data_IF_432087383932
#
_entry.id   IF_432087383932
#
_cell.length_a   1.000
_cell.length_b   1.000
_cell.length_c   1.000
_cell.angle_alpha   90.00
_cell.angle_beta   90.00
_cell.angle_gamma   90.00
#
_symmetry.space_group_name_H-M   'P 1'
#
loop_
_entity.id
_entity.type
_entity.pdbx_description
1 polymer ?
#
# COMPACT_ATOMS: atom_id res chain seq x y z
N UNK A 1 -9.14 21.17 9.45
CA UNK A 1 -8.02 20.36 10.05
C UNK A 1 -7.87 19.42 8.81
N UNK A 2 -8.92 18.69 8.51
CA UNK A 2 -8.81 17.88 7.45
C UNK A 2 -10.10 17.84 6.35
N UNK A 3 -10.42 17.54 5.08
CA UNK A 3 -11.29 17.87 4.61
C UNK A 3 -12.01 16.08 4.28
N UNK A 4 -13.48 16.23 4.53
CA UNK A 4 -14.19 15.16 4.84
C UNK A 4 -14.30 14.51 3.70
N UNK A 5 -14.36 14.65 2.27
CA UNK A 5 -14.14 14.16 1.11
C UNK A 5 -13.26 12.93 0.96
N UNK A 6 -11.96 13.86 1.45
CA UNK A 6 -10.73 13.54 1.48
C UNK A 6 -10.14 12.12 2.38
N UNK A 7 -10.88 11.87 3.60
CA UNK A 7 -11.19 11.16 3.93
C UNK A 7 -11.50 9.63 3.53
N UNK A 8 -13.04 10.02 3.22
CA UNK A 8 -13.89 8.91 2.52
C UNK A 8 -12.90 7.85 1.44
N UNK A 9 -12.47 9.09 0.62
CA UNK A 9 -11.66 8.59 -1.13
C UNK A 9 -10.32 8.32 -0.24
N UNK A 10 -9.62 8.65 0.60
CA UNK A 10 -8.57 8.07 1.20
C UNK A 10 -8.82 6.46 1.87
N UNK A 11 -9.68 6.60 2.29
CA UNK A 11 -10.37 5.25 3.22
C UNK A 11 -9.84 4.03 2.57
N UNK A 12 -11.49 4.65 1.18
CA UNK A 12 -11.95 3.62 0.13
C UNK A 12 -10.31 3.02 -0.65
N UNK A 13 -9.40 4.25 -1.27
CA UNK A 13 -8.24 3.98 -1.86
C UNK A 13 -6.97 2.87 -1.07
N UNK A 14 -7.27 3.49 0.48
CA UNK A 14 -6.29 2.39 1.28
C UNK A 14 -6.85 1.25 1.57
N UNK A 15 -8.07 1.07 1.91
CA UNK A 15 -8.55 -0.33 1.49
C UNK A 15 -8.42 -1.18 0.60
N UNK A 16 -8.21 -0.37 -0.77
CA UNK A 16 -8.30 -1.63 -1.94
C UNK A 16 -6.85 -2.08 -1.92
N UNK A 17 -6.25 -1.24 -1.83
CA UNK A 17 -4.68 -1.26 -1.93
C UNK A 17 -4.38 -2.64 -0.64
N UNK A 18 -4.46 -2.53 0.62
CA UNK A 18 -4.55 -3.41 1.43
C UNK A 18 -5.09 -4.90 1.32
N UNK A 19 -5.89 -4.58 0.84
CA UNK A 19 -6.96 -6.02 0.59
C UNK A 19 -6.06 -6.76 -1.06
N UNK A 20 -5.72 -5.63 -1.76
CA UNK A 20 -4.68 -5.88 -3.12
C UNK A 20 -3.94 -7.00 -2.39
N UNK A 21 -3.44 -8.25 -3.44
CA UNK A 21 -2.75 -9.25 -2.98
C UNK A 21 -1.19 -8.17 -3.55
N UNK A 22 0.05 -8.65 -2.35
CA UNK A 22 0.83 -8.34 -3.10
C UNK A 22 2.55 -9.04 -2.08
N UNK A 23 3.40 -8.03 -1.96
CA UNK A 23 4.75 -8.94 -1.46
C UNK A 23 4.31 -8.80 0.21
N UNK A 24 3.43 -8.05 1.27
CA UNK A 24 3.55 -7.99 2.00
C UNK A 24 2.43 -9.01 2.55
N UNK A 25 1.28 -8.90 1.72
CA UNK A 25 -0.01 -9.96 2.19
C UNK A 25 0.77 -11.50 2.21
N UNK A 26 1.69 -11.60 1.11
CA UNK A 26 2.10 -12.56 0.38
C UNK A 26 3.11 -13.30 2.21
N UNK A 27 4.16 -12.56 2.23
CA UNK A 27 4.97 -12.52 3.35
C UNK A 27 4.13 -13.21 4.70
N UNK A 28 2.75 -12.14 4.91
CA UNK A 28 2.21 -12.19 6.31
C UNK A 28 1.46 -13.46 6.28
N UNK A 29 1.23 -14.22 5.28
CA UNK A 29 0.59 -15.65 4.72
C UNK A 29 1.53 -16.53 5.13
N UNK A 30 2.42 -16.34 4.84
CA UNK A 30 3.68 -17.56 5.00
C UNK A 30 3.82 -17.56 6.21
N UNK A 31 4.09 -16.55 6.84
CA UNK A 31 4.83 -16.55 8.11
C UNK A 31 3.53 -17.08 9.55
N UNK A 32 2.54 -16.29 9.01
CA UNK A 32 1.32 -17.50 9.36
C UNK A 32 1.40 -18.96 9.71
N UNK A 33 1.27 -19.35 8.35
CA UNK A 33 1.24 -20.63 7.90
C UNK A 33 2.07 -21.56 8.23
N UNK A 34 3.28 -20.82 8.29
CA UNK A 34 4.94 -21.50 8.79
C UNK A 34 4.63 -21.86 10.27
N UNK A 35 5.18 -20.41 10.72
CA UNK A 35 5.22 -19.94 12.12
C UNK A 35 3.93 -19.67 13.35
N UNK A 36 3.12 -19.99 12.60
CA UNK A 36 1.43 -19.65 13.36
C UNK A 36 1.13 -18.27 13.60
N UNK A 37 -0.14 -18.00 14.22
CA UNK A 37 -0.91 -16.49 14.12
C UNK A 37 0.08 -15.81 14.79
N UNK A 38 1.27 -16.22 16.34
CA UNK A 38 2.07 -15.42 16.49
C UNK A 38 3.29 -14.92 15.56
N UNK A 39 3.72 -15.64 14.67
CA UNK A 39 4.39 -15.06 13.85
C UNK A 39 3.72 -13.92 12.95
N UNK A 40 2.18 -14.56 12.61
CA UNK A 40 1.52 -13.66 11.70
C UNK A 40 1.19 -11.94 12.44
N UNK A 41 1.08 -11.54 13.43
CA UNK A 41 0.96 -10.31 14.54
C UNK A 41 1.85 -9.89 14.28
N UNK A 42 3.11 -10.78 14.95
CA UNK A 42 4.77 -9.67 14.68
C UNK A 42 5.10 -9.48 13.46
N UNK A 43 4.53 -9.94 12.28
CA UNK A 43 4.60 -9.57 10.79
C UNK A 43 3.60 -8.13 11.17
N UNK A 44 2.00 -8.14 11.21
CA UNK A 44 1.70 -7.00 10.82
C UNK A 44 1.69 -5.97 11.55
N UNK A 45 2.84 -6.01 13.16
CA UNK A 45 3.50 -4.97 13.49
C UNK A 45 4.28 -4.65 12.90
N UNK A 46 5.16 -4.95 12.42
CA UNK A 46 6.48 -4.85 11.40
C UNK A 46 5.87 -4.26 10.21
N UNK A 47 4.75 -4.69 9.68
CA UNK A 47 4.31 -3.51 8.33
C UNK A 47 3.98 -2.20 9.13
N UNK A 48 3.21 -2.07 10.09
CA UNK A 48 2.58 -0.86 10.94
C UNK A 48 4.05 -0.05 11.18
N UNK A 49 4.98 -0.35 11.45
CA UNK A 49 6.29 0.31 11.78
C UNK A 49 6.75 0.65 10.60
N UNK A 50 7.19 -0.20 9.32
CA UNK A 50 7.20 0.40 8.34
C UNK A 50 6.10 1.20 7.32
N UNK A 51 5.17 1.10 7.58
CA UNK A 51 4.22 2.34 7.18
C UNK A 51 4.61 3.51 8.17
N UNK A 52 4.97 3.74 9.50
CA UNK A 52 5.07 4.79 9.99
C UNK A 52 6.83 5.31 9.18
N UNK A 53 7.68 4.59 9.30
CA UNK A 53 9.09 4.87 8.87
C UNK A 53 8.87 5.70 7.32
N UNK A 54 7.95 4.78 6.66
CA UNK A 54 7.59 5.79 5.42
C UNK A 54 6.49 7.19 5.73
N UNK A 55 5.95 6.88 6.62
CA UNK A 55 5.19 8.47 6.71
C UNK A 55 6.40 9.37 7.26
N UNK A 56 7.08 9.04 8.13
CA UNK A 56 8.32 10.30 8.28
C UNK A 56 9.05 10.56 7.13
N UNK A 57 9.88 9.20 6.43
CA UNK A 57 10.34 10.35 5.09
C UNK A 57 9.41 11.09 3.90
N UNK A 58 7.93 10.49 3.76
CA UNK A 58 7.53 11.27 3.46
C UNK A 58 7.01 12.66 3.80
N UNK A 59 6.71 12.66 5.48
CA UNK A 59 6.51 13.93 5.61
C UNK A 59 7.85 14.94 5.55
N UNK A 60 8.49 14.46 5.83
CA UNK A 60 9.88 15.59 6.17
C UNK A 60 10.25 15.67 4.67
N UNK A 61 10.28 14.44 3.49
CA UNK A 61 10.63 15.00 2.32
C UNK A 61 9.63 15.74 1.94
N UNK A 62 8.88 15.71 1.78
CA UNK A 62 7.70 16.37 0.89
C UNK A 62 7.81 17.61 1.49
N UNK A 63 6.99 17.96 3.03
CA UNK A 63 7.50 19.23 3.60
C UNK A 63 8.67 20.34 3.55
N UNK A 64 10.06 19.72 3.11
CA UNK A 64 11.11 20.14 2.73
C UNK A 64 11.04 20.40 0.99
N UNK A 65 10.36 19.56 0.29
CA UNK A 65 10.26 20.04 -1.41
C UNK A 65 9.26 21.26 -1.17
N UNK A 66 7.84 20.59 -0.54
CA UNK A 66 7.36 22.43 -0.74
C UNK A 66 7.60 23.23 0.28
N UNK A 67 8.47 23.69 1.01
CA UNK A 67 8.86 24.60 1.38
C UNK A 67 9.92 25.25 0.41
N UNK A 68 10.98 24.11 -0.41
CA UNK A 68 11.88 24.98 -1.09
C UNK A 68 11.42 25.66 -2.76
N UNK A 69 10.53 24.59 -3.02
CA UNK A 69 9.53 25.48 -4.21
C UNK A 69 8.47 24.88 -4.72
N UNK A 70 7.30 24.96 -4.95
CA UNK A 70 5.50 24.63 -5.09
C UNK A 70 6.18 24.19 -6.50
N UNK A 71 6.62 24.40 -7.85
CA UNK A 71 6.83 23.72 -8.65
C UNK A 71 8.04 22.41 -8.96
N UNK A 72 8.61 22.25 -7.45
CA UNK A 72 9.11 21.04 -7.51
C UNK A 72 7.84 20.14 -6.12
N UNK A 73 7.25 20.50 -5.62
CA UNK A 73 6.19 19.78 -5.19
C UNK A 73 4.95 19.40 -5.83
N UNK A 74 4.75 20.66 -7.07
CA UNK A 74 3.89 19.75 -8.18
C UNK A 74 4.30 18.94 -9.52
N UNK A 75 5.33 18.78 -9.04
CA UNK A 75 6.29 18.02 -9.89
C UNK A 75 6.03 16.73 -9.58
N UNK A 76 6.20 16.54 -7.90
CA UNK A 76 6.08 15.01 -7.85
C UNK A 76 4.62 14.83 -7.35
N UNK A 77 3.96 15.71 -7.37
CA UNK A 77 2.34 15.41 -7.26
C UNK A 77 2.15 14.93 -8.79
N UNK A 78 2.41 15.22 -9.86
CA UNK A 78 2.44 14.94 -11.33
C UNK A 78 2.99 13.74 -11.67
N UNK A 79 4.12 13.40 -10.90
CA UNK A 79 4.69 12.22 -11.50
C UNK A 79 4.17 11.19 -10.25
N UNK A 80 4.22 11.40 -9.75
CA UNK A 80 3.31 11.03 -8.63
C UNK A 80 1.99 10.20 -9.04
N UNK A 81 0.86 10.82 -9.93
CA UNK A 81 -0.49 10.36 -10.67
C UNK A 81 0.32 9.83 -11.70
N UNK A 82 1.07 10.09 -12.71
CA UNK A 82 1.82 9.15 -14.11
C UNK A 82 2.27 7.70 -13.08
N UNK A 83 2.79 7.54 -12.03
CA UNK A 83 3.05 6.30 -11.41
C UNK A 83 1.87 5.35 -10.70
N UNK A 84 0.49 6.16 -10.55
CA UNK A 84 -0.49 5.32 -10.33
C UNK A 84 -1.38 5.19 -11.02
N UNK A 85 -1.00 5.92 -12.28
CA UNK A 85 -1.60 5.63 -13.46
C UNK A 85 -1.02 4.91 -14.61
N UNK A 86 0.07 4.34 -14.48
CA UNK A 86 0.99 3.57 -14.60
C UNK A 86 0.45 1.72 -14.16
N UNK A 87 0.92 2.17 -12.87
CA UNK A 87 0.33 0.75 -11.90
C UNK A 87 -1.22 0.44 -11.98
N UNK A 88 -2.25 1.41 -12.04
CA UNK A 88 -3.40 0.66 -12.44
C UNK A 88 -3.32 0.29 -13.89
N UNK A 89 -2.31 0.77 -15.13
CA UNK A 89 -2.35 0.09 -16.37
C UNK A 89 -2.17 -1.31 -16.27
N UNK A 90 -1.16 -1.18 -15.52
CA UNK A 90 -0.19 -2.63 -15.41
C UNK A 90 -1.27 -3.64 -14.99
N UNK A 91 -2.08 -3.41 -13.09
CA UNK A 91 -2.89 -3.85 -12.56
C UNK A 91 -3.81 -4.31 -13.67
N UNK A 92 -4.66 -3.89 -15.15
CA UNK A 92 -5.37 -3.78 -15.84
C UNK A 92 -5.07 -4.75 -16.59
N UNK A 93 -3.39 -4.41 -17.13
CA UNK A 93 -3.29 -5.43 -18.13
C UNK A 93 -2.75 -6.93 -17.60
N UNK A 94 -2.65 -7.01 -16.80
CA UNK A 94 -2.04 -8.32 -16.13
C UNK A 94 -3.58 -9.13 -16.33
N UNK A 95 -5.21 -8.62 -16.24
CA UNK A 95 -5.77 -9.26 -15.81
C UNK A 95 -6.50 -9.75 -17.29
N UNK A 96 -5.57 -9.39 -18.62
CA UNK A 96 -5.88 -9.29 -20.04
C UNK A 96 -4.94 -10.74 -20.43
N UNK A 97 -3.49 -10.23 -20.46
CA UNK A 97 -2.68 -11.29 -20.16
C UNK A 97 -2.42 -12.44 -19.76
N UNK A 98 -3.15 -13.56 -19.29
CA UNK A 98 -2.25 -14.75 -18.68
C UNK A 98 -1.08 -15.12 -19.44
N UNK A 99 -0.03 -14.55 -18.55
CA UNK A 99 1.15 -14.99 -18.76
C UNK A 99 0.92 -16.09 -17.66
N UNK A 100 1.56 -17.69 -18.33
CA UNK A 100 1.86 -18.48 -17.16
C UNK A 100 2.80 -17.75 -15.76
N UNK A 101 2.89 -17.88 -14.61
CA UNK A 101 3.43 -17.25 -13.66
C UNK A 101 4.76 -18.26 -13.94
N UNK A 102 5.68 -17.60 -14.77
CA UNK A 102 7.25 -17.74 -14.81
C UNK A 102 7.17 -17.35 -13.40
N UNK A 103 7.70 -18.11 -12.92
CA UNK A 103 8.45 -17.85 -11.16
C UNK A 103 9.52 -16.98 -11.40
N UNK A 104 9.74 -15.97 -12.33
CA UNK A 104 10.61 -14.84 -12.16
C UNK A 104 10.97 -14.34 -10.69
N UNK A 105 11.92 -14.92 -9.92
CA UNK A 105 12.57 -14.48 -8.45
C UNK A 105 11.61 -13.30 -7.99
N UNK A 106 10.45 -14.69 -7.43
CA UNK A 106 10.14 -13.89 -6.30
C UNK A 106 10.89 -13.92 -4.84
N UNK A 107 11.05 -12.84 -4.07
CA UNK A 107 11.95 -12.76 -3.33
C UNK A 107 12.25 -13.75 -2.29
N UNK A 108 12.87 -14.84 -1.82
CA UNK A 108 12.88 -15.72 -1.41
C UNK A 108 12.11 -15.73 0.69
N UNK A 109 11.25 -15.63 0.82
CA UNK A 109 10.22 -15.47 1.88
C UNK A 109 10.75 -16.62 2.77
N UNK A 110 12.23 -16.24 3.36
CA UNK A 110 13.04 -17.17 4.54
C UNK A 110 11.32 -17.54 5.69
N UNK A 111 10.74 -18.79 5.62
CA UNK A 111 10.09 -19.37 6.56
C UNK A 111 10.64 -20.30 7.56
N UNK A 112 11.69 -20.02 7.72
CA UNK A 112 13.01 -20.57 8.70
C UNK A 112 12.28 -19.95 10.05
N UNK A 113 12.73 -20.60 11.23
CA UNK A 113 12.36 -19.82 12.56
C UNK A 113 12.93 -18.99 12.67
N UNK A 114 12.66 -17.43 12.44
CA UNK A 114 13.62 -16.24 12.68
C UNK A 114 13.27 -16.09 13.90
N UNK A 115 14.48 -15.44 14.59
CA UNK A 115 14.48 -14.88 15.65
C UNK A 115 13.66 -13.68 16.11
N UNK A 116 12.77 -12.81 14.76
CA UNK A 116 13.17 -11.55 14.56
C UNK A 116 12.18 -11.82 13.03
N UNK A 117 10.61 -11.92 13.07
CA UNK A 117 9.98 -11.79 11.94
C UNK A 117 9.50 -10.19 11.95
N UNK A 118 9.32 -9.59 13.40
CA UNK A 118 8.80 -8.20 13.44
C UNK A 118 9.66 -7.63 12.39
N UNK A 119 10.61 -7.72 12.54
CA UNK A 119 11.89 -6.73 11.88
C UNK A 119 12.12 -7.10 10.10
N UNK A 120 11.95 -8.14 10.24
CA UNK A 120 11.87 -8.84 8.44
C UNK A 120 10.55 -8.19 7.90
N UNK A 121 9.72 -8.02 8.29
CA UNK A 121 8.26 -7.67 8.17
C UNK A 121 8.36 -5.90 8.00
N UNK A 122 8.94 -5.34 8.86
CA UNK A 122 9.30 -4.07 8.55
C UNK A 122 10.32 -3.76 7.93
N UNK A 123 11.23 -4.59 7.51
CA UNK A 123 11.89 -4.19 5.90
C UNK A 123 11.51 -4.61 4.80
N UNK A 124 10.86 -5.92 4.39
CA UNK A 124 9.81 -5.95 4.02
C UNK A 124 8.96 -4.99 3.57
N UNK A 125 8.30 -4.19 3.82
CA UNK A 125 7.26 -3.18 3.88
C UNK A 125 8.33 -1.52 3.60
N UNK A 126 9.23 -1.45 3.98
CA UNK A 126 10.62 0.10 4.29
C UNK A 126 11.22 -0.42 2.83
N UNK A 127 11.17 -1.30 2.17
CA UNK A 127 11.77 -1.97 0.71
C UNK A 127 10.72 -2.18 -0.38
N UNK A 128 9.76 -1.98 -0.09
CA UNK A 128 8.51 -2.72 -0.94
C UNK A 128 8.40 -1.19 -1.92
N UNK A 129 8.85 -1.17 -2.87
CA UNK A 129 8.61 0.30 -3.60
C UNK A 129 7.54 0.43 -4.39
N UNK A 130 6.22 -0.34 -4.08
CA UNK A 130 5.15 0.19 -4.16
C UNK A 130 4.30 0.77 -3.04
N UNK A 131 5.08 0.09 -1.86
CA UNK A 131 4.15 0.92 -0.85
C UNK A 131 5.22 2.78 -0.81
N UNK A 132 6.50 2.31 -0.73
CA UNK A 132 7.30 3.67 -0.75
C UNK A 132 6.65 5.16 -2.15
N UNK A 133 6.22 4.48 -3.60
CA UNK A 133 5.78 5.37 -4.14
C UNK A 133 4.27 5.44 -3.76
N UNK A 134 3.31 4.97 -3.07
CA UNK A 134 2.08 4.92 -2.68
C UNK A 134 2.46 6.18 -1.95
N UNK A 135 3.56 6.27 -0.83
CA UNK A 135 3.33 7.29 0.18
C UNK A 135 3.62 8.28 -0.57
N UNK A 136 4.66 8.46 -1.35
CA UNK A 136 5.08 9.23 -2.32
C UNK A 136 4.22 10.24 -3.03
N UNK A 137 3.43 9.28 -4.10
CA UNK A 137 2.82 9.68 -4.93
C UNK A 137 0.90 9.59 -4.71
N UNK A 138 0.84 9.16 -3.55
CA UNK A 138 -1.11 9.08 -3.23
C UNK A 138 -0.97 9.73 -1.74
N UNK A 139 -0.53 9.98 -0.87
CA UNK A 139 -1.03 10.83 0.61
C UNK A 139 -0.63 12.45 0.18
N UNK A 140 0.30 13.50 -1.29
CA UNK A 140 0.01 14.35 -1.15
C UNK A 140 -1.49 14.60 -1.59
N UNK A 141 -2.25 13.91 -2.72
CA UNK A 141 -3.16 14.39 -3.52
C UNK A 141 -4.84 14.64 -2.03
N UNK A 142 -4.33 13.91 -0.83
CA UNK A 142 -5.83 14.45 0.08
C UNK A 142 -4.51 15.48 0.96
N UNK A 143 -3.88 16.20 0.51
CA UNK A 143 -3.56 17.40 1.32
C UNK A 143 -4.11 18.97 0.31
N UNK A 144 -5.12 19.28 1.13
CA UNK A 144 -6.18 20.45 0.87
C UNK A 144 -5.11 21.75 1.12
N UNK A 145 -4.80 22.31 -0.17
CA UNK A 145 -4.00 23.91 0.08
C UNK A 145 -4.32 24.78 0.62
N UNK A 146 -5.63 24.97 0.86
CA UNK A 146 -7.06 25.85 1.35
C UNK A 146 -6.90 25.96 2.90
N UNK A 147 -6.09 24.59 3.61
CA UNK A 147 -5.96 24.50 4.90
C UNK A 147 -4.66 24.14 5.61
N UNK A 148 -4.58 24.69 6.84
CA UNK A 148 -3.56 25.78 7.43
C UNK A 148 -2.45 25.21 7.10
N UNK A 149 -2.54 23.60 7.43
CA UNK A 149 -0.94 23.08 7.62
C UNK A 149 -0.84 21.53 6.73
N UNK A 150 -0.27 22.04 5.51
CA UNK A 150 0.07 20.61 4.98
C UNK A 150 1.16 19.26 5.46
N UNK A 151 2.10 19.79 6.02
CA UNK A 151 2.66 18.90 7.12
C UNK A 151 2.14 18.01 7.98
N UNK A 152 0.98 18.60 8.64
CA UNK A 152 -0.27 18.24 9.15
C UNK A 152 -0.90 17.16 8.44
N UNK A 153 -1.35 17.66 7.45
CA UNK A 153 -2.11 16.41 6.28
C UNK A 153 -1.69 15.55 6.17
N UNK A 154 -0.40 15.29 5.53
CA UNK A 154 0.41 14.40 5.14
C UNK A 154 0.87 13.93 6.51
N UNK A 155 1.02 13.94 7.61
CA UNK A 155 1.28 12.66 8.69
C UNK A 155 -0.09 11.94 8.98
N UNK A 156 -1.29 13.00 9.02
CA UNK A 156 -2.63 12.71 9.56
C UNK A 156 -2.68 11.33 8.84
N UNK A 157 -2.43 11.18 7.30
CA UNK A 157 -2.85 10.45 6.45
C UNK A 157 -1.98 9.47 6.29
N UNK A 158 -0.60 9.59 6.52
CA UNK A 158 0.76 8.69 6.54
C UNK A 158 0.67 7.95 7.48
N UNK A 159 0.07 8.62 8.68
CA UNK A 159 -0.16 7.42 10.07
C UNK A 159 -1.47 6.82 10.07
N UNK A 160 -2.61 7.21 9.66
CA UNK A 160 -3.83 6.78 9.51
C UNK A 160 -3.30 4.94 8.89
N UNK A 161 -3.02 5.30 7.33
CA UNK A 161 -2.84 4.18 6.33
C UNK A 161 -2.27 2.98 7.03
N UNK A 162 -1.21 2.79 8.00
CA UNK A 162 -0.92 1.83 8.77
C UNK A 162 -1.60 1.26 10.09
N UNK A 163 -2.24 2.04 10.20
CA UNK A 163 -3.36 2.14 11.79
C UNK A 163 -4.44 1.48 10.82
N UNK A 164 -5.06 1.67 9.50
CA UNK A 164 -5.98 1.53 9.13
C UNK A 164 -5.96 -0.16 8.11
N UNK A 165 -4.64 -0.48 8.04
CA UNK A 165 -4.10 -1.21 7.27
C UNK A 165 -4.04 -2.63 8.47
N UNK A 166 -3.75 -2.32 9.59
CA UNK A 166 -3.48 -3.63 10.36
C UNK A 166 -4.77 -4.14 11.01
N UNK A 167 -6.01 -3.94 10.91
CA UNK A 167 -7.15 -4.53 10.81
C UNK A 167 -7.53 -5.60 9.60
N UNK A 168 -6.87 -5.20 8.56
CA UNK A 168 -7.08 -6.40 7.62
C UNK A 168 -5.93 -7.10 7.31
N UNK A 169 -4.86 -6.89 8.10
CA UNK A 169 -3.54 -8.12 8.28
C UNK A 169 -3.93 -8.77 9.36
N UNK A 170 -5.33 -8.42 10.44
CA UNK A 170 -5.67 -9.26 11.00
C UNK A 170 -6.26 -10.24 10.93
N UNK A 171 -7.40 -9.74 9.82
CA UNK A 171 -8.00 -10.79 8.71
C UNK A 171 -7.47 -11.65 7.97
N UNK A 172 -6.66 -11.34 7.38
CA UNK A 172 -5.10 -12.06 6.67
C UNK A 172 -4.97 -13.34 7.95
N UNK A 173 -4.58 -12.88 8.82
CA UNK A 173 -3.99 -14.27 9.83
C UNK A 173 -4.92 -14.75 10.41
N UNK A 174 -6.01 -14.25 10.90
CA UNK A 174 -6.96 -15.06 11.46
C UNK A 174 -8.02 -15.91 10.10
N UNK A 175 -8.31 -15.62 8.85
CA UNK A 175 -8.88 -16.41 8.34
C UNK A 175 -8.24 -16.27 6.47
N UNK A 176 -7.15 -16.26 6.99
CA UNK A 176 -5.93 -17.00 5.90
C UNK A 176 -6.51 -18.11 5.27
N UNK A 177 -6.71 -19.25 5.34
CA UNK A 177 -7.07 -20.32 5.06
C UNK A 177 -8.43 -20.24 4.79
N UNK A 178 -9.19 -19.49 5.09
CA UNK A 178 -10.44 -19.57 4.41
C UNK A 178 -10.36 -18.39 3.01
N UNK A 179 -9.47 -17.17 2.90
CA UNK A 179 -9.06 -16.30 1.60
C UNK A 179 -7.96 -16.89 1.06
N UNK A 180 -7.27 -18.17 1.36
CA UNK A 180 -6.75 -18.89 0.16
C UNK A 180 -7.54 -20.11 -0.47
N UNK A 181 -8.58 -20.57 0.32
CA UNK A 181 -9.50 -21.34 -0.72
C UNK A 181 -10.30 -20.41 -1.28
N UNK A 182 -11.02 -19.33 -0.69
CA UNK A 182 -11.77 -18.24 -1.98
C UNK A 182 -10.88 -18.08 -2.76
N UNK A 183 -9.99 -17.83 -3.00
CA UNK A 183 -9.22 -17.52 -4.27
C UNK A 183 -9.06 -18.48 -4.94
N UNK A 184 -8.43 -20.03 -4.91
CA UNK A 184 -8.91 -21.58 -5.19
C UNK A 184 -9.76 -21.67 -5.79
N UNK A 185 -10.58 -21.45 -4.99
CA UNK A 185 -11.93 -22.10 -5.96
C UNK A 185 -12.67 -20.93 -7.00
N UNK A 186 -12.43 -19.51 -6.68
CA UNK A 186 -12.66 -18.31 -7.49
C UNK A 186 -11.41 -17.47 -8.06
N UNK A 187 -10.93 -18.30 -8.93
CA UNK A 187 -9.88 -17.99 -9.97
C UNK A 187 -9.86 -15.44 -10.45
N UNK A 188 -11.38 -16.30 -10.44
CA UNK A 188 -11.74 -14.45 -11.52
C UNK A 188 -11.80 -13.59 -10.13
N UNK A 189 -11.68 -14.23 -8.67
CA UNK A 189 -12.01 -13.10 -7.97
C UNK A 189 -10.78 -11.70 -7.79
N UNK A 190 -9.25 -12.57 -7.82
CA UNK A 190 -7.86 -12.00 -8.05
C UNK A 190 -7.68 -10.92 -9.25
N UNK A 191 -8.78 -11.43 -10.32
CA UNK A 191 -8.64 -10.35 -11.78
C UNK A 191 -9.95 -9.16 -10.98
N UNK A 192 -10.62 -9.67 -10.46
CA UNK A 192 -11.63 -8.30 -10.20
C UNK A 192 -10.94 -6.89 -9.12
N UNK A 193 -10.36 -7.77 -8.24
CA UNK A 193 -9.89 -7.30 -7.18
C UNK A 193 -8.62 -6.34 -8.02
N UNK A 194 -7.45 -6.27 -8.93
CA UNK A 194 -6.40 -5.90 -9.64
C UNK A 194 -7.78 -4.93 -10.55
N UNK A 195 -8.57 -5.10 -10.85
CA UNK A 195 -9.24 -4.28 -12.19
C UNK A 195 -9.82 -3.23 -11.47
N UNK A 196 -10.72 -3.61 -10.31
CA UNK A 196 -11.00 -2.58 -9.26
C UNK A 196 -10.09 -1.56 -8.83
N UNK A 197 -9.08 -2.19 -8.15
CA UNK A 197 -7.82 -1.30 -7.63
C UNK A 197 -7.31 -0.36 -8.94
N UNK A 198 -6.92 -0.97 -10.14
CA UNK A 198 -6.31 -0.17 -10.98
C UNK A 198 -7.84 0.87 -11.69
N UNK A 199 -8.93 0.27 -11.95
CA UNK A 199 -9.40 1.69 -12.27
C UNK A 199 -9.57 2.61 -11.30
N UNK A 200 -9.21 2.43 -9.93
CA UNK A 200 -9.41 3.31 -9.01
C UNK A 200 -8.17 4.05 -8.82
N UNK A 201 -7.39 3.70 -9.35
CA UNK A 201 -5.81 3.94 -9.43
C UNK A 201 -5.97 5.57 -10.08
N UNK A 202 -6.02 5.16 -11.50
CA UNK A 202 -6.59 5.77 -12.65
C UNK A 202 -7.34 6.79 -12.32
N UNK A 203 -8.40 6.62 -11.73
CA UNK A 203 -9.02 7.74 -11.27
C UNK A 203 -9.00 8.63 -10.62
N UNK A 204 -8.04 8.46 -9.39
CA UNK A 204 -7.29 8.87 -8.70
C UNK A 204 -6.58 9.84 -8.85
N UNK A 205 -5.71 9.50 -9.98
CA UNK A 205 -4.33 10.13 -10.78
C UNK A 205 -5.24 10.95 -11.78
N UNK A 206 -6.40 10.78 -12.32
CA UNK A 206 -7.14 11.58 -13.20
C UNK A 206 -7.48 12.93 -12.21
N UNK A 207 -7.98 12.61 -11.37
CA UNK A 207 -9.06 13.42 -10.13
C UNK A 207 -7.53 14.41 -9.69
N UNK A 208 -6.27 14.14 -9.90
CA UNK A 208 -5.12 15.15 -9.94
C UNK A 208 -5.15 15.93 -10.45
N UNK A 209 -4.94 15.67 -11.91
CA UNK A 209 -4.43 16.49 -13.31
C UNK A 209 -5.95 17.31 -13.82
N UNK A 210 -6.96 17.12 -12.75
CA UNK A 210 -8.02 18.13 -13.04
C UNK A 210 -8.13 19.15 -12.02
#
# INVERSE_FOLDING_TARGET
MINPDFLVSFLLASFLIAVAPGPSNAFLMAQTFANGRTAGMQSAFGFALGGVVHTFFAVVGLTAILKASEVAYSAVQYAGAAYLCYLGIMMLKSTFIKEPIEQSDKPHITTKKSKNVMFQAMMTEVLNPKVALFFIAFIPQFVDPALSSATFQLAFFGLLYPLFAFPIDCAYIYFGDKIARFFRDNPNSQTWIDRITGIVFIALAINLLL
#
